data_IF_727014500003
#
_entry.id   IF_727014500003
#
_cell.length_a   1.000
_cell.length_b   1.000
_cell.length_c   1.000
_cell.angle_alpha   90.00
_cell.angle_beta   90.00
_cell.angle_gamma   90.00
#
_symmetry.space_group_name_H-M   'P 1'
#
loop_
_entity.id
_entity.type
_entity.pdbx_description
1 polymer ?
#
# COMPACT_ATOMS: atom_id res chain seq x y z
N UNK A 1 -9.08 -25.83 38.33
CA UNK A 1 -8.30 -25.58 36.84
C UNK A 1 -9.46 -24.10 36.39
N UNK A 2 -8.63 -22.95 36.55
CA UNK A 2 -9.44 -22.06 36.29
C UNK A 2 -9.86 -21.79 34.99
N UNK A 3 -11.44 -21.34 34.86
CA UNK A 3 -11.64 -20.77 33.63
C UNK A 3 -11.15 -19.74 32.42
N UNK A 4 -10.48 -20.43 31.92
CA UNK A 4 -9.79 -19.41 30.29
C UNK A 4 -10.44 -19.70 29.60
N UNK A 5 -11.58 -20.22 29.17
CA UNK A 5 -12.58 -19.78 27.89
C UNK A 5 -13.30 -18.52 27.86
N UNK A 6 -13.77 -18.25 29.32
CA UNK A 6 -14.63 -17.05 29.73
C UNK A 6 -13.66 -15.50 29.39
N UNK A 7 -12.45 -15.10 29.07
CA UNK A 7 -11.58 -13.90 28.66
C UNK A 7 -11.93 -14.06 27.50
N UNK A 8 -11.31 -14.93 26.43
CA UNK A 8 -11.31 -15.22 24.78
C UNK A 8 -12.57 -14.70 24.80
N UNK A 9 -13.82 -15.66 25.28
CA UNK A 9 -15.42 -15.30 24.58
C UNK A 9 -15.90 -14.00 25.08
N UNK A 10 -15.71 -13.29 26.55
CA UNK A 10 -15.83 -11.46 26.42
C UNK A 10 -15.13 -11.28 25.72
N UNK A 11 -14.05 -10.96 24.88
CA UNK A 11 -13.39 -10.23 24.16
C UNK A 11 -14.04 -10.40 22.84
N UNK A 12 -14.38 -11.51 22.32
CA UNK A 12 -15.31 -11.68 20.71
C UNK A 12 -16.74 -10.94 20.65
N UNK A 13 -17.13 -11.11 22.01
CA UNK A 13 -18.23 -10.08 22.46
C UNK A 13 -18.04 -8.66 22.74
N UNK A 14 -16.89 -7.80 22.98
CA UNK A 14 -16.47 -6.90 23.16
C UNK A 14 -16.29 -6.35 21.67
N UNK A 15 -15.62 -7.44 20.78
CA UNK A 15 -15.46 -6.79 19.32
C UNK A 15 -16.68 -7.20 18.76
N UNK A 16 -17.36 -7.41 19.27
CA UNK A 16 -18.83 -7.45 18.10
C UNK A 16 -19.54 -6.52 18.61
N UNK A 17 -19.51 -5.60 20.14
CA UNK A 17 -20.11 -5.03 20.28
C UNK A 17 -19.30 -3.36 19.17
N UNK A 18 -18.26 -3.68 19.24
CA UNK A 18 -17.21 -2.54 18.99
C UNK A 18 -17.58 -2.05 17.55
N UNK A 19 -17.94 -3.47 16.50
CA UNK A 19 -18.48 -3.28 15.26
C UNK A 19 -19.78 -2.28 14.92
N UNK A 20 -20.56 -2.80 16.22
CA UNK A 20 -22.02 -2.21 16.16
C UNK A 20 -21.88 -0.54 16.20
N UNK A 21 -20.95 -0.54 17.16
CA UNK A 21 -19.95 0.72 17.52
C UNK A 21 -19.77 2.00 16.79
N UNK A 22 -18.55 1.64 15.92
CA UNK A 22 -17.82 1.82 14.90
C UNK A 22 -18.36 2.50 13.59
N UNK A 23 -19.60 2.30 13.85
CA UNK A 23 -20.88 2.92 12.41
C UNK A 23 -21.29 3.56 12.76
N UNK A 24 -21.54 4.19 14.30
CA UNK A 24 -21.95 4.96 14.94
C UNK A 24 -20.98 6.48 15.89
N UNK A 25 -19.71 5.70 16.45
CA UNK A 25 -18.90 6.77 16.96
C UNK A 25 -18.25 7.46 16.36
N UNK A 26 -18.17 8.89 17.05
CA UNK A 26 -17.30 9.86 16.45
C UNK A 26 -15.29 9.11 16.01
N UNK A 27 -14.88 10.07 15.50
CA UNK A 27 -13.22 9.26 14.89
C UNK A 27 -12.03 8.78 16.25
N UNK A 28 -12.00 9.84 17.01
CA UNK A 28 -11.43 9.19 18.17
C UNK A 28 -11.64 8.38 18.92
N UNK A 29 -13.15 7.97 19.67
CA UNK A 29 -13.47 7.45 20.34
C UNK A 29 -12.79 5.94 20.21
N UNK A 30 -13.29 5.88 18.59
CA UNK A 30 -13.45 4.70 17.93
C UNK A 30 -12.24 4.25 17.75
N UNK A 31 -10.84 4.87 17.75
CA UNK A 31 -9.63 4.47 17.81
C UNK A 31 -9.12 4.13 19.08
N UNK A 32 -9.17 4.48 19.97
CA UNK A 32 -8.97 4.77 21.30
C UNK A 32 -9.52 3.04 21.85
N UNK A 33 -10.71 2.88 21.57
CA UNK A 33 -11.35 1.63 21.68
C UNK A 33 -10.66 0.53 21.24
N UNK A 34 -9.94 0.53 20.16
CA UNK A 34 -9.53 -0.25 18.64
C UNK A 34 -8.01 -0.59 19.75
N UNK A 35 -7.51 0.82 20.47
CA UNK A 35 -6.16 0.29 21.21
C UNK A 35 -6.05 -0.06 22.35
N UNK A 36 -7.26 -0.51 22.88
CA UNK A 36 -7.94 -0.83 24.32
C UNK A 36 -7.76 -2.39 24.02
N UNK A 37 -8.70 -3.03 22.77
CA UNK A 37 -8.51 -4.29 22.55
C UNK A 37 -7.32 -5.20 22.12
N UNK A 38 -6.29 -3.83 21.09
CA UNK A 38 -5.34 -4.75 21.07
C UNK A 38 -4.29 -4.80 22.28
N UNK A 39 -4.15 -3.81 23.23
CA UNK A 39 -3.33 -4.11 25.42
C UNK A 39 -3.82 -5.43 25.54
N UNK A 40 -5.49 -5.84 25.81
CA UNK A 40 -6.06 -6.56 26.03
C UNK A 40 -5.85 -7.83 25.06
N UNK A 41 -5.41 -7.79 24.07
CA UNK A 41 -5.51 -9.42 23.44
C UNK A 41 -3.36 -9.60 23.53
N UNK A 42 -2.64 -8.49 23.66
CA UNK A 42 -1.55 -8.51 24.15
C UNK A 42 -1.02 -9.36 25.42
N UNK A 43 -1.90 -9.29 26.39
CA UNK A 43 -1.89 -9.26 27.86
C UNK A 43 -2.71 -10.74 27.78
N UNK A 44 -3.34 -11.00 26.92
CA UNK A 44 -4.09 -12.81 27.17
C UNK A 44 -2.54 -13.82 26.21
N UNK A 45 -1.90 -13.73 25.67
CA UNK A 45 -0.81 -14.44 24.79
C UNK A 45 0.42 -14.76 25.83
N UNK A 46 0.10 -14.99 26.56
CA UNK A 46 1.55 -15.46 27.32
C UNK A 46 1.70 -16.86 27.79
N UNK A 47 0.62 -17.57 27.03
CA UNK A 47 0.70 -19.22 27.48
C UNK A 47 0.36 -20.33 25.56
N UNK A 48 1.48 -19.71 25.10
CA UNK A 48 1.13 -21.00 24.08
C UNK A 48 2.66 -22.00 23.55
N UNK A 49 2.82 -22.78 23.50
CA UNK A 49 3.79 -23.84 23.44
C UNK A 49 3.79 -24.65 22.67
N UNK A 50 2.45 -24.69 21.94
CA UNK A 50 3.27 -26.28 20.75
C UNK A 50 2.21 -25.28 19.08
N UNK A 51 1.75 -24.58 19.17
CA UNK A 51 2.03 -23.79 17.85
C UNK A 51 3.01 -22.11 17.60
N UNK A 52 4.38 -22.74 18.65
CA UNK A 52 4.56 -20.90 19.11
C UNK A 52 5.16 -20.13 17.88
N UNK A 53 5.37 -20.43 16.82
CA UNK A 53 6.13 -19.79 15.94
C UNK A 53 5.15 -19.03 15.17
N UNK A 54 3.90 -19.39 14.57
CA UNK A 54 2.96 -19.00 13.93
C UNK A 54 2.39 -17.83 14.71
N UNK A 55 2.15 -18.16 15.86
CA UNK A 55 1.68 -17.32 16.58
C UNK A 55 2.46 -16.61 17.38
N UNK A 56 3.68 -16.55 17.36
CA UNK A 56 4.97 -15.47 17.27
C UNK A 56 4.53 -14.81 16.54
N UNK A 57 4.58 -14.71 15.32
CA UNK A 57 4.65 -14.12 14.43
C UNK A 57 3.09 -13.23 14.51
N UNK A 58 2.24 -13.75 14.32
CA UNK A 58 0.59 -13.32 14.62
C UNK A 58 0.64 -11.94 15.88
N UNK A 59 1.05 -12.45 16.90
CA UNK A 59 1.65 -10.98 17.91
C UNK A 59 2.37 -10.15 17.75
N UNK A 60 3.71 -10.88 16.85
CA UNK A 60 4.76 -9.53 16.17
C UNK A 60 3.81 -8.58 15.79
N UNK A 61 2.83 -9.02 14.53
CA UNK A 61 1.91 -8.26 13.75
C UNK A 61 0.60 -7.34 14.89
N UNK A 62 0.34 -7.80 15.76
CA UNK A 62 -0.43 -7.05 16.65
C UNK A 62 0.19 -6.15 17.07
N UNK A 63 1.68 -6.50 17.91
CA UNK A 63 2.13 -5.32 18.72
C UNK A 63 2.52 -4.16 17.64
N UNK A 64 2.97 -4.40 16.51
CA UNK A 64 3.14 -3.57 15.54
C UNK A 64 2.08 -2.65 15.32
N UNK A 65 0.88 -3.62 14.82
CA UNK A 65 0.12 -2.17 14.89
C UNK A 65 -0.77 -1.70 16.03
N UNK A 66 -0.55 -2.06 17.66
CA UNK A 66 -0.78 -1.34 18.70
C UNK A 66 0.05 0.07 19.06
N UNK A 67 1.43 -0.44 18.25
CA UNK A 67 2.32 0.32 18.74
C UNK A 67 2.12 1.70 17.44
N UNK A 68 1.94 1.57 16.36
CA UNK A 68 1.00 2.64 15.27
C UNK A 68 -0.03 2.86 15.33
N UNK A 69 -0.93 2.32 16.41
CA UNK A 69 -1.92 3.27 16.75
C UNK A 69 -2.01 4.33 17.65
N UNK A 70 -1.20 3.79 18.41
CA UNK A 70 -0.68 4.42 19.66
C UNK A 70 0.07 6.02 19.33
N UNK A 71 1.10 5.58 18.27
CA UNK A 71 1.54 6.81 17.86
C UNK A 71 0.69 7.59 17.00
N UNK A 72 -0.22 7.19 15.99
CA UNK A 72 -1.33 7.81 15.47
C UNK A 72 -2.28 8.23 17.06
N UNK A 73 -2.34 8.01 17.59
CA UNK A 73 -3.71 8.52 18.85
C UNK A 73 -2.56 9.67 19.46
N UNK A 74 -1.21 9.85 19.79
CA UNK A 74 0.04 10.58 20.48
C UNK A 74 0.01 11.91 19.31
N UNK A 75 -0.07 11.80 17.87
CA UNK A 75 -0.04 12.68 16.96
C UNK A 75 -1.76 13.72 16.76
N UNK A 76 -2.97 13.34 17.15
CA UNK A 76 -4.06 13.05 16.98
C UNK A 76 -4.54 14.43 18.19
N UNK A 77 -3.95 14.18 19.68
CA UNK A 77 -4.22 14.48 20.91
C UNK A 77 -3.63 16.23 20.15
N UNK A 78 -3.33 16.55 19.29
CA UNK A 78 -3.29 18.02 18.84
C UNK A 78 -4.11 18.81 18.05
N UNK A 79 -5.14 17.70 17.39
CA UNK A 79 -6.34 18.20 16.63
C UNK A 79 -7.67 18.21 16.87
N UNK A 80 -8.15 17.95 17.78
CA UNK A 80 -9.43 17.33 18.23
C UNK A 80 -10.93 17.61 17.39
N UNK A 81 -10.50 18.46 16.40
CA UNK A 81 -12.11 18.39 15.65
C UNK A 81 -12.04 17.82 13.86
N UNK A 82 -10.80 16.86 13.43
CA UNK A 82 -11.27 16.60 12.28
C UNK A 82 -11.36 15.06 12.17
N UNK A 83 -12.50 14.85 11.76
CA UNK A 83 -13.23 13.26 11.08
C UNK A 83 -11.69 12.93 10.00
N UNK A 84 -11.85 11.38 10.95
CA UNK A 84 -10.79 10.49 10.42
C UNK A 84 -11.20 10.81 8.77
N UNK A 85 -9.95 10.42 7.73
CA UNK A 85 -9.97 10.22 6.91
C UNK A 85 -10.58 8.91 6.46
N UNK A 86 -11.83 8.60 5.31
CA UNK A 86 -12.46 7.18 5.02
C UNK A 86 -11.51 6.35 4.75
N UNK A 87 -10.20 6.43 4.33
CA UNK A 87 -9.48 5.41 3.84
C UNK A 87 -8.71 5.35 5.59
N UNK A 88 -8.54 6.17 6.05
CA UNK A 88 -7.93 5.67 7.44
C UNK A 88 -8.91 4.98 8.02
N UNK A 89 -10.32 5.11 8.00
CA UNK A 89 -11.23 4.09 8.92
C UNK A 89 -11.26 3.09 8.36
N UNK A 90 -11.40 2.64 7.11
CA UNK A 90 -11.14 1.53 6.39
C UNK A 90 -10.10 0.62 6.73
N UNK A 91 -8.76 1.45 6.65
CA UNK A 91 -8.29 0.34 7.66
C UNK A 91 -8.30 -0.23 8.92
N UNK A 92 -8.53 1.13 9.52
CA UNK A 92 -8.87 0.15 11.26
C UNK A 92 -9.73 -0.52 10.85
N UNK A 93 -11.38 -0.75 9.96
CA UNK A 93 -11.94 -1.53 10.35
C UNK A 93 -11.48 -2.87 9.77
N UNK A 94 -10.74 -3.09 8.98
CA UNK A 94 -9.60 -4.33 8.69
C UNK A 94 -9.08 -4.54 9.31
N UNK A 95 -8.23 -3.73 10.44
CA UNK A 95 -7.95 -4.13 12.06
C UNK A 95 -8.98 -5.10 12.77
N UNK A 96 -9.81 -4.34 12.68
CA UNK A 96 -10.84 -4.68 13.33
C UNK A 96 -11.57 -6.47 13.48
N UNK A 97 -11.49 -6.42 12.15
CA UNK A 97 -12.03 -7.46 11.13
C UNK A 97 -10.92 -8.32 11.48
N UNK A 98 -9.40 -8.38 11.12
CA UNK A 98 -8.51 -9.44 11.25
C UNK A 98 -8.27 -9.64 12.71
N UNK A 99 -8.50 -8.86 13.79
CA UNK A 99 -8.27 -9.68 15.14
C UNK A 99 -9.65 -10.54 15.68
N UNK A 100 -10.86 -9.95 14.99
CA UNK A 100 -12.53 -10.99 15.51
C UNK A 100 -11.46 -12.22 14.56
N UNK A 101 -10.93 -12.31 13.76
CA UNK A 101 -11.06 -13.93 12.94
C UNK A 101 -9.69 -14.21 13.70
N UNK A 102 -8.47 -13.70 14.47
CA UNK A 102 -7.62 -14.28 15.17
C UNK A 102 -8.73 -14.87 16.38
N UNK A 103 -8.90 -14.06 17.01
CA UNK A 103 -9.93 -14.38 18.56
C UNK A 103 -10.67 -15.60 18.49
N UNK A 104 -11.24 -15.71 17.03
CA UNK A 104 -12.47 -16.84 17.09
C UNK A 104 -11.47 -18.10 16.83
N UNK A 105 -10.35 -17.87 15.98
CA UNK A 105 -9.42 -19.02 15.56
C UNK A 105 -8.78 -19.64 17.44
N UNK A 106 -8.47 -18.78 17.76
CA UNK A 106 -7.88 -18.65 19.40
C UNK A 106 -8.61 -19.61 20.06
N UNK A 107 -10.10 -19.00 20.61
CA UNK A 107 -11.12 -19.27 21.37
C UNK A 107 -11.46 -20.98 20.90
N UNK A 108 -11.11 -21.39 19.38
CA UNK A 108 -11.33 -22.92 19.12
C UNK A 108 -10.13 -23.81 19.30
N UNK A 109 -8.34 -22.98 19.59
CA UNK A 109 -8.24 -23.73 19.11
C UNK A 109 -7.60 -23.99 21.16
N UNK A 110 -8.45 -22.94 21.96
CA UNK A 110 -8.51 -22.71 23.47
C UNK A 110 -9.47 -24.35 23.67
N UNK A 111 -10.75 -24.40 22.82
CA UNK A 111 -11.76 -24.88 23.56
C UNK A 111 -11.46 -26.20 23.54
N UNK A 112 -10.37 -26.91 22.36
CA UNK A 112 -9.53 -28.58 22.07
C UNK A 112 -9.15 -29.04 23.39
N UNK A 113 -9.89 -29.53 23.42
CA UNK A 113 -8.56 -30.93 25.11
C UNK A 113 -7.29 -31.29 23.88
N UNK A 114 -6.02 -31.26 25.24
CA UNK A 114 -4.77 -31.69 24.67
C UNK A 114 -4.47 -32.71 23.50
N UNK A 115 -5.29 -33.64 23.23
CA UNK A 115 -5.28 -35.20 22.66
C UNK A 115 -6.00 -34.60 21.03
N UNK A 116 -7.09 -34.04 21.38
CA UNK A 116 -7.73 -33.52 20.19
C UNK A 116 -7.12 -32.28 19.28
N UNK A 117 -5.98 -31.41 20.17
CA UNK A 117 -5.25 -30.35 19.48
C UNK A 117 -3.96 -31.28 18.97
N UNK A 118 -3.57 -32.40 19.40
CA UNK A 118 -2.39 -33.31 18.92
C UNK A 118 -3.25 -33.94 17.51
N UNK A 119 -4.51 -34.73 17.80
CA UNK A 119 -4.87 -35.22 16.81
C UNK A 119 -5.28 -33.86 14.94
N UNK A 120 -5.67 -33.00 16.02
CA UNK A 120 -6.07 -31.88 15.03
C UNK A 120 -4.66 -30.81 14.25
N UNK A 121 -3.03 -30.82 14.91
CA UNK A 121 -2.25 -30.13 14.56
C UNK A 121 -2.24 -29.47 13.26
N UNK A 122 -2.38 -30.38 12.04
CA UNK A 122 -2.05 -29.79 10.77
C UNK A 122 -3.15 -28.81 10.67
N UNK A 123 -4.67 -29.32 10.92
CA UNK A 123 -5.50 -27.67 10.57
C UNK A 123 -5.41 -26.91 11.28
N UNK A 124 -4.91 -26.66 12.86
CA UNK A 124 -4.55 -26.17 14.14
C UNK A 124 -3.88 -25.11 13.25
N UNK A 125 -2.41 -25.93 12.74
CA UNK A 125 -1.41 -24.74 12.40
C UNK A 125 -1.74 -24.23 10.88
N UNK A 126 -2.60 -24.85 9.68
CA UNK A 126 -3.29 -24.51 8.85
C UNK A 126 -4.38 -23.17 9.07
N UNK A 127 -4.80 -23.03 10.18
CA UNK A 127 -5.83 -21.69 10.77
C UNK A 127 -5.26 -20.64 11.52
N UNK A 128 -3.72 -21.31 12.32
CA UNK A 128 -2.69 -20.09 12.64
C UNK A 128 -1.77 -19.28 11.30
N UNK A 129 -1.66 -20.13 10.61
CA UNK A 129 -0.54 -19.35 9.43
C UNK A 129 -1.90 -18.61 8.41
N UNK A 130 -3.29 -18.63 8.35
CA UNK A 130 -4.55 -18.03 7.75
C UNK A 130 -4.36 -16.77 9.02
N UNK A 131 -4.06 -16.97 10.09
CA UNK A 131 -4.34 -15.89 11.22
C UNK A 131 -3.15 -14.72 10.60
N UNK A 132 -2.02 -15.38 10.65
CA UNK A 132 -1.08 -14.37 10.35
C UNK A 132 -1.06 -14.21 9.27
N UNK A 133 -1.66 -14.69 8.14
CA UNK A 133 -1.71 -13.89 6.56
C UNK A 133 -2.51 -12.38 6.92
N UNK A 134 -3.79 -12.84 7.76
CA UNK A 134 -4.53 -11.65 7.55
C UNK A 134 -4.40 -10.95 8.64
N UNK A 135 -3.64 -10.78 9.70
CA UNK A 135 -3.42 -9.87 10.39
C UNK A 135 -1.77 -9.05 9.93
N UNK A 136 -1.13 -9.99 9.04
CA UNK A 136 0.06 -9.38 8.65
C UNK A 136 -0.17 -8.44 7.72
N UNK A 137 -1.79 -8.83 6.70
CA UNK A 137 -1.91 -7.84 5.49
C UNK A 137 -2.67 -6.69 6.24
N UNK A 138 -3.67 -6.65 7.49
CA UNK A 138 -3.87 -5.82 8.24
C UNK A 138 -3.20 -4.76 8.63
N UNK A 139 -2.12 -5.06 9.66
CA UNK A 139 -0.57 -4.55 9.51
C UNK A 139 -0.26 -3.53 8.46
N UNK A 140 -0.04 -3.83 6.99
CA UNK A 140 0.62 -3.58 5.80
C UNK A 140 -0.49 -2.28 5.44
N UNK A 141 -2.02 -2.74 5.51
CA UNK A 141 -2.83 -2.09 5.08
C UNK A 141 -2.78 -0.42 6.09
N UNK A 142 -2.91 -0.62 6.56
CA UNK A 142 -2.84 0.57 8.17
C UNK A 142 -1.35 1.11 8.18
N UNK A 143 -0.27 0.51 7.98
CA UNK A 143 0.75 1.23 8.02
C UNK A 143 0.49 1.93 6.19
N UNK A 144 -0.37 1.78 5.52
CA UNK A 144 0.11 2.37 4.06
C UNK A 144 -1.26 3.14 4.61
N UNK A 145 -1.95 3.67 5.16
CA UNK A 145 -3.09 4.50 5.08
C UNK A 145 -2.51 5.76 6.58
N UNK A 146 -2.12 5.39 7.11
CA UNK A 146 -1.35 6.34 8.21
C UNK A 146 -0.40 6.82 7.78
N UNK A 147 0.73 6.16 6.95
CA UNK A 147 1.78 6.54 6.10
C UNK A 147 1.34 7.93 4.81
N UNK A 148 0.33 7.29 3.82
CA UNK A 148 -0.12 7.27 2.87
C UNK A 148 -0.35 8.90 2.45
N UNK A 149 -0.80 9.57 4.02
CA UNK A 149 -0.56 11.25 4.00
C UNK A 149 0.68 11.71 3.58
N UNK A 150 1.80 10.88 4.54
CA UNK A 150 2.85 11.37 4.35
C UNK A 150 3.72 10.64 2.98
N UNK A 151 3.48 10.14 2.08
CA UNK A 151 3.66 10.00 1.11
C UNK A 151 3.11 10.99 -0.05
N UNK A 152 2.49 11.75 0.02
CA UNK A 152 1.52 13.06 -1.01
C UNK A 152 1.12 13.97 0.46
N UNK A 153 1.61 14.56 0.46
CA UNK A 153 1.33 16.29 0.62
C UNK A 153 1.16 16.97 -0.82
N UNK A 154 0.60 16.10 -1.82
CA UNK A 154 0.77 17.21 -2.66
C UNK A 154 -0.56 18.12 -2.66
N UNK A 155 -1.21 18.43 -1.92
CA UNK A 155 -1.89 19.32 -1.51
C UNK A 155 -0.73 20.59 -0.86
N UNK A 156 0.64 20.44 0.15
CA UNK A 156 1.31 21.34 0.48
C UNK A 156 1.91 21.46 -0.76
N UNK A 157 2.28 20.71 -1.86
CA UNK A 157 3.13 21.34 -2.67
C UNK A 157 2.64 21.93 -3.85
N UNK A 158 0.95 21.73 -3.82
CA UNK A 158 0.38 22.51 -4.41
C UNK A 158 -0.17 24.11 -4.23
N UNK A 159 -0.04 24.04 -2.80
CA UNK A 159 -0.11 25.39 -1.94
C UNK A 159 1.66 26.13 -2.63
N UNK A 160 2.45 25.53 -2.12
CA UNK A 160 4.22 25.97 -2.53
C UNK A 160 4.14 26.16 -3.60
N UNK A 161 3.77 25.48 -4.84
CA UNK A 161 3.79 26.16 -6.12
C UNK A 161 2.69 27.18 -6.19
N UNK A 162 1.60 27.60 -6.34
CA UNK A 162 0.77 28.36 -6.24
C UNK A 162 1.14 29.42 -5.47
N UNK A 163 2.22 29.20 -4.33
CA UNK A 163 3.05 30.50 -4.04
C UNK A 163 3.93 31.40 -4.80
N UNK A 164 4.43 30.10 -5.57
CA UNK A 164 6.02 30.39 -6.37
C UNK A 164 4.79 31.19 -7.55
N UNK A 165 3.95 30.77 -8.30
CA UNK A 165 3.30 31.11 -9.48
C UNK A 165 2.66 32.46 -9.08
N UNK A 166 1.80 32.82 -7.94
CA UNK A 166 1.55 34.01 -7.92
C UNK A 166 3.16 34.76 -7.56
N UNK A 167 4.05 34.59 -6.55
CA UNK A 167 5.29 35.66 -6.84
C UNK A 167 5.52 35.91 -7.60
N UNK A 168 5.61 34.75 -9.15
CA UNK A 168 6.56 34.78 -10.24
C UNK A 168 5.20 35.64 -11.01
N UNK A 169 4.35 35.94 -11.28
CA UNK A 169 2.93 36.88 -12.05
C UNK A 169 2.98 38.30 -11.29
N UNK A 170 3.36 38.52 -9.86
CA UNK A 170 3.63 39.67 -9.03
C UNK A 170 5.12 40.32 -9.60
N UNK A 171 6.01 39.52 -10.14
CA UNK A 171 7.09 39.82 -10.85
C UNK A 171 7.50 40.81 -11.73
N UNK A 172 6.31 39.91 -12.73
CA UNK A 172 6.55 39.96 -14.42
C UNK A 172 5.23 41.09 -14.28
N UNK A 173 3.99 41.34 -13.52
CA UNK A 173 2.80 42.44 -13.80
C UNK A 173 3.71 44.13 -13.39
N UNK A 174 4.99 43.64 -12.60
CA UNK A 174 6.32 45.06 -12.06
C UNK A 174 6.61 45.60 -13.42
N UNK A 175 6.63 44.60 -14.14
CA UNK A 175 7.85 44.69 -15.40
C UNK A 175 6.93 45.24 -16.80
N UNK A 176 5.54 44.74 -16.49
CA UNK A 176 4.93 45.20 -17.68
C UNK A 176 4.25 46.88 -17.62
N UNK A 177 3.88 47.12 -16.47
CA UNK A 177 3.50 48.64 -16.17
C UNK A 177 4.21 49.78 -16.60
N UNK A 178 5.76 49.26 -16.74
CA UNK A 178 7.15 50.58 -17.07
C UNK A 178 7.15 50.15 -18.18
N UNK A 179 6.64 49.16 -19.25
CA UNK A 179 6.46 49.30 -20.85
C UNK A 179 4.87 49.93 -21.52
N UNK A 180 4.17 49.59 -20.63
CA UNK A 180 2.53 49.63 -20.92
C UNK A 180 2.25 51.47 -20.94
N UNK A 181 2.97 52.19 -20.70
CA UNK A 181 2.30 53.39 -20.97
C UNK A 181 2.54 54.46 -22.97
N UNK A 182 2.86 53.49 -23.47
CA UNK A 182 2.41 53.84 -25.58
C UNK A 182 1.71 52.60 -26.19
N UNK A 183 1.18 52.16 -25.60
CA UNK A 183 -0.31 52.00 -26.60
C UNK A 183 -1.61 52.24 -25.96
N UNK A 184 -2.08 53.12 -26.10
CA UNK A 184 -3.82 53.47 -26.09
C UNK A 184 -4.63 52.82 -27.41
N UNK A 185 -5.59 52.55 -26.87
CA UNK A 185 -7.04 52.27 -28.22
C UNK A 185 -7.31 51.01 -28.49
N UNK A 186 -8.64 50.79 -28.35
CA UNK A 186 -9.69 49.53 -28.84
C UNK A 186 -9.76 48.32 -28.04
N UNK A 187 -10.73 47.90 -27.69
CA UNK A 187 -12.33 47.98 -27.73
C UNK A 187 -13.36 46.93 -26.91
N UNK A 188 -13.95 47.36 -26.49
CA UNK A 188 -15.15 46.17 -26.24
C UNK A 188 -15.08 45.45 -25.17
N UNK A 189 -15.74 45.71 -24.05
CA UNK A 189 -16.09 44.46 -23.44
C UNK A 189 -17.40 43.99 -23.53
N UNK A 190 -17.46 42.89 -23.70
CA UNK A 190 -18.72 41.89 -23.67
C UNK A 190 -19.17 40.25 -23.52
N UNK A 191 -19.32 40.39 -21.84
CA UNK A 191 -19.62 39.15 -20.79
C UNK A 191 -19.29 38.12 -21.62
N UNK A 192 -18.55 36.94 -20.78
CA UNK A 192 -18.60 36.46 -19.31
C UNK A 192 -19.51 35.47 -19.62
N UNK A 193 -19.55 34.07 -20.45
CA UNK A 193 -20.53 32.93 -19.59
C UNK A 193 -19.38 31.66 -20.04
N UNK A 194 -18.28 31.71 -19.56
CA UNK A 194 -17.51 30.25 -19.29
C UNK A 194 -17.31 29.47 -18.31
N UNK A 195 -18.66 28.90 -18.10
CA UNK A 195 -18.27 27.47 -17.47
C UNK A 195 -17.38 27.00 -16.24
N UNK A 196 -17.82 27.06 -14.95
CA UNK A 196 -17.24 26.50 -14.06
C UNK A 196 -17.26 24.67 -14.58
N UNK A 197 -16.30 24.73 -14.76
CA UNK A 197 -16.13 23.17 -15.03
C UNK A 197 -14.63 22.69 -15.37
N UNK A 198 -14.01 21.43 -14.62
CA UNK A 198 -13.21 20.50 -15.05
C UNK A 198 -11.58 20.92 -15.01
N UNK A 199 -11.15 21.13 -13.87
CA UNK A 199 -9.88 21.23 -14.06
C UNK A 199 -8.85 19.66 -13.73
N UNK A 200 -8.97 19.04 -14.89
CA UNK A 200 -7.95 18.08 -15.19
C UNK A 200 -6.80 18.63 -15.16
N UNK A 201 -5.96 18.02 -14.09
CA UNK A 201 -4.86 18.69 -13.90
C UNK A 201 -3.57 17.91 -15.23
N UNK A 202 -3.35 18.40 -16.10
CA UNK A 202 -1.94 17.73 -16.94
C UNK A 202 -0.75 17.92 -17.12
N UNK A 203 -0.10 17.02 -16.14
CA UNK A 203 1.08 17.11 -16.22
C UNK A 203 2.03 16.99 -18.07
N UNK A 204 2.12 17.74 -18.53
CA UNK A 204 2.89 17.77 -19.76
C UNK A 204 4.34 16.37 -19.69
N UNK A 205 5.06 16.87 -18.83
CA UNK A 205 6.17 15.28 -18.13
C UNK A 205 6.18 15.58 -17.16
N UNK A 206 6.19 14.40 -16.91
CA UNK A 206 6.26 13.77 -14.89
C UNK A 206 7.22 12.60 -15.06
N UNK A 207 8.06 13.08 -14.31
CA UNK A 207 9.06 12.27 -13.82
C UNK A 207 8.65 11.71 -12.34
N UNK A 208 8.73 10.31 -11.90
CA UNK A 208 7.97 10.10 -10.68
C UNK A 208 8.93 8.76 -10.27
N UNK A 209 10.10 8.91 -9.82
CA UNK A 209 10.91 7.63 -9.48
C UNK A 209 10.89 7.43 -7.72
N UNK A 210 10.90 6.08 -7.87
CA UNK A 210 11.44 6.12 -6.43
C UNK A 210 12.16 5.29 -5.71
N UNK A 211 13.26 5.26 -4.35
CA UNK A 211 14.76 4.84 -4.67
C UNK A 211 14.97 3.66 -4.11
N UNK A 212 16.04 3.09 -5.14
CA UNK A 212 16.59 1.71 -5.13
C UNK A 212 16.72 1.57 -3.52
N UNK A 213 16.73 -0.28 -3.69
CA UNK A 213 17.28 -1.19 -2.03
C UNK A 213 19.12 -0.87 -2.40
N UNK A 214 19.73 -0.75 -1.45
CA UNK A 214 21.07 -0.84 -1.06
C UNK A 214 21.72 -2.18 -1.75
N UNK A 215 22.32 -2.14 -2.42
CA UNK A 215 23.60 -3.52 -2.33
C UNK A 215 24.23 -3.75 -0.86
N UNK A 216 24.03 -4.92 -0.26
CA UNK A 216 24.71 -5.60 1.02
C UNK A 216 25.77 -6.88 0.87
N UNK A 217 26.95 -6.48 1.47
CA UNK A 217 27.94 -7.37 1.35
C UNK A 217 28.22 -7.99 2.92
N UNK A 218 27.81 -7.35 4.11
CA UNK A 218 28.01 -7.71 5.06
C UNK A 218 26.83 -9.09 5.75
N UNK A 219 25.94 -8.76 5.87
CA UNK A 219 24.72 -9.89 6.00
C UNK A 219 24.38 -10.55 5.14
N UNK A 220 24.87 -9.97 3.54
CA UNK A 220 24.36 -10.27 2.55
C UNK A 220 22.71 -10.00 1.93
N UNK A 221 21.86 -9.40 2.90
CA UNK A 221 20.72 -9.23 2.53
C UNK A 221 20.33 -7.74 1.72
N UNK A 222 20.46 -7.74 0.05
CA UNK A 222 19.84 -6.92 -0.96
C UNK A 222 18.70 -5.58 0.14
N UNK A 223 19.01 -4.54 -0.07
CA UNK A 223 17.95 -3.86 0.65
C UNK A 223 16.30 -3.74 -0.59
N UNK A 224 15.43 -3.16 0.03
CA UNK A 224 14.52 -3.10 -0.95
C UNK A 224 14.17 -2.03 -1.98
N UNK A 225 13.39 -2.57 -3.01
CA UNK A 225 13.24 -0.91 -3.79
C UNK A 225 12.22 -0.65 -3.52
N UNK A 226 12.02 1.08 -3.21
CA UNK A 226 10.71 1.97 -3.32
C UNK A 226 9.95 1.98 -3.89
N UNK A 227 8.67 1.95 -3.19
CA UNK A 227 6.71 1.71 -3.87
C UNK A 227 6.39 3.13 -4.27
N UNK A 228 5.49 3.12 -5.30
CA UNK A 228 4.99 3.69 -5.71
C UNK A 228 3.43 3.65 -5.64
N UNK A 229 2.44 5.16 -4.91
CA UNK A 229 1.74 4.38 -4.65
C UNK A 229 0.51 6.18 -5.25
N UNK A 230 -0.39 5.71 -5.83
CA UNK A 230 -1.21 7.09 -6.49
C UNK A 230 -2.64 6.48 -5.81
N UNK A 231 -3.16 7.58 -5.11
CA UNK A 231 -4.42 7.72 -4.38
C UNK A 231 -5.34 8.71 -4.91
N UNK A 232 -6.58 8.78 -5.65
CA UNK A 232 -7.76 9.31 -6.29
C UNK A 232 -8.68 8.98 -5.98
N UNK A 233 -9.23 10.27 -5.32
CA UNK A 233 -10.55 9.63 -4.91
C UNK A 233 -11.94 10.43 -4.93
N UNK A 234 -11.79 11.90 -5.80
CA UNK A 234 -12.41 12.75 -6.24
C UNK A 234 -12.09 13.63 -7.46
N UNK A 235 -10.62 13.14 -7.73
CA UNK A 235 -9.83 14.59 -8.62
C UNK A 235 -9.86 13.77 -10.45
N UNK A 236 -9.64 14.91 -11.09
CA UNK A 236 -9.32 14.53 -12.58
C UNK A 236 -7.81 14.93 -12.88
N UNK A 237 -6.96 13.53 -12.81
CA UNK A 237 -5.40 13.45 -12.34
C UNK A 237 -5.12 12.84 -14.11
N UNK A 238 -4.71 13.91 -14.69
CA UNK A 238 -4.12 13.23 -16.27
C UNK A 238 -2.50 13.26 -16.47
N UNK A 239 -1.50 12.08 -16.47
CA UNK A 239 -0.27 11.96 -16.79
C UNK A 239 -0.06 12.23 -18.32
N UNK A 240 0.40 13.34 -19.09
CA UNK A 240 -0.11 13.38 -21.06
C UNK A 240 1.69 13.53 -21.09
N UNK A 241 2.22 13.25 -22.44
CA UNK A 241 3.23 13.28 -23.05
C UNK A 241 4.44 12.06 -22.63
N UNK A 242 5.32 12.12 -22.62
CA UNK A 242 6.61 11.32 -21.89
C UNK A 242 6.66 11.05 -20.77
N UNK A 243 5.40 11.02 -19.70
CA UNK A 243 5.64 10.60 -18.43
C UNK A 243 6.12 9.11 -17.99
N UNK A 244 6.62 9.22 -16.84
CA UNK A 244 7.90 7.77 -16.61
C UNK A 244 7.44 7.72 -14.85
N UNK A 245 6.72 6.71 -14.41
CA UNK A 245 6.92 6.38 -12.56
C UNK A 245 7.56 5.17 -13.01
N UNK A 246 8.50 4.84 -12.09
CA UNK A 246 9.77 4.24 -11.90
C UNK A 246 9.41 4.14 -10.28
N UNK A 247 9.10 2.58 -10.18
CA UNK A 247 9.44 2.14 -8.60
C UNK A 247 10.71 1.39 -8.53
N UNK A 248 10.86 1.86 -7.32
CA UNK A 248 12.90 1.78 -7.21
C UNK A 248 13.36 -0.06 -7.42
N UNK A 249 14.28 -0.48 -7.74
CA UNK A 249 14.77 -1.81 -7.75
C UNK A 249 15.42 -2.26 -6.37
N UNK A 250 15.45 -3.37 -6.10
CA UNK A 250 15.98 -4.36 -5.31
C UNK A 250 17.58 -4.33 -5.27
N UNK A 251 17.67 -4.19 -4.18
CA UNK A 251 20.13 -4.07 -4.48
C UNK A 251 20.00 -5.14 -4.31
N UNK A 252 21.14 -6.11 -4.86
CA UNK A 252 22.11 -7.17 -4.35
C UNK A 252 22.25 -7.45 -2.99
N UNK A 253 22.12 -9.09 -2.97
CA UNK A 253 22.55 -9.67 -1.99
C UNK A 253 23.71 -10.69 -2.16
N UNK A 254 24.72 -10.24 -1.41
CA UNK A 254 25.91 -10.75 -1.85
C UNK A 254 26.12 -12.12 -0.99
N UNK A 255 27.48 -13.00 -1.67
CA UNK A 255 27.21 -14.06 -0.52
C UNK A 255 26.12 -15.35 -0.83
N UNK A 256 25.97 -15.96 0.68
CA UNK A 256 24.33 -16.64 1.33
C UNK A 256 23.68 -15.69 0.90
N UNK A 257 23.26 -14.33 0.97
CA UNK A 257 22.07 -14.12 1.53
C UNK A 257 21.65 -13.43 0.22
N UNK A 258 20.30 -12.66 0.58
CA UNK A 258 19.08 -12.68 -0.40
C UNK A 258 19.21 -11.40 -1.58
N UNK A 259 18.92 -11.74 -2.32
CA UNK A 259 18.40 -10.18 -2.94
C UNK A 259 17.24 -9.22 -3.01
N UNK A 260 17.05 -8.08 -2.90
CA UNK A 260 16.17 -6.99 -2.18
C UNK A 260 14.58 -7.14 -3.23
N UNK A 261 13.64 -6.80 -2.73
CA UNK A 261 12.27 -7.12 -3.66
C UNK A 261 12.18 -5.56 -4.11
N UNK A 262 12.01 -5.79 -5.72
CA UNK A 262 11.98 -4.14 -6.61
C UNK A 262 10.04 -3.60 -5.68
N UNK A 263 10.16 -2.45 -5.69
CA UNK A 263 9.26 -1.59 -5.76
C UNK A 263 8.02 -1.82 -6.27
N UNK A 264 6.96 -2.10 -5.64
CA UNK A 264 5.55 -1.79 -6.47
C UNK A 264 4.63 -0.68 -6.61
N UNK A 265 4.16 -0.61 -8.03
CA UNK A 265 3.51 0.62 -8.72
C UNK A 265 2.01 0.20 -8.52
N UNK A 266 0.99 0.95 -7.50
CA UNK A 266 -0.08 0.95 -7.25
C UNK A 266 -1.13 2.21 -7.50
N UNK A 267 -2.35 2.17 -7.78
CA UNK A 267 -3.33 3.03 -7.90
C UNK A 267 -4.77 2.20 -7.37
N UNK A 268 -4.97 3.68 -6.29
CA UNK A 268 -6.53 3.18 -5.91
C UNK A 268 -7.41 4.69 -6.23
N UNK A 269 -8.05 4.45 -6.66
CA UNK A 269 -8.90 5.22 -7.54
C UNK A 269 -10.72 5.13 -7.62
N UNK A 270 -10.85 5.95 -6.53
CA UNK A 270 -12.66 5.69 -5.99
C UNK A 270 -13.05 7.35 -7.06
N UNK A 271 -14.08 7.20 -7.21
CA UNK A 271 -15.23 8.13 -8.18
C UNK A 271 -13.93 9.08 -8.76
N UNK A 272 -13.34 8.87 -9.41
CA UNK A 272 -12.45 9.71 -10.40
C UNK A 272 -12.33 9.46 -11.66
N UNK A 273 -11.30 10.12 -12.03
CA UNK A 273 -10.95 11.00 -13.47
C UNK A 273 -9.82 10.33 -13.71
N UNK A 274 -8.98 9.13 -14.16
CA UNK A 274 -7.29 9.13 -14.42
C UNK A 274 -6.91 8.65 -16.02
N UNK A 275 -6.46 9.56 -16.28
CA UNK A 275 -5.33 9.30 -17.52
C UNK A 275 -3.78 9.34 -17.78
N UNK A 276 -3.34 8.37 -18.50
CA UNK A 276 -2.24 8.00 -18.47
C UNK A 276 -1.64 8.17 -19.73
N UNK A 277 -0.66 8.92 -20.13
CA UNK A 277 -0.57 8.70 -21.31
C UNK A 277 1.32 8.31 -21.47
N UNK A 278 1.91 7.62 -21.06
CA UNK A 278 3.36 7.19 -20.88
C UNK A 278 4.09 5.89 -20.60
N UNK A 279 5.05 5.75 -20.15
CA UNK A 279 5.23 4.44 -19.43
C UNK A 279 5.70 3.80 -17.56
N UNK A 280 4.73 3.11 -17.15
CA UNK A 280 4.36 2.36 -15.74
C UNK A 280 6.01 1.49 -15.89
N UNK A 281 6.70 1.76 -14.40
CA UNK A 281 7.67 0.13 -14.61
C UNK A 281 7.75 0.35 -13.26
N UNK A 282 7.72 -0.80 -12.81
CA UNK A 282 7.78 -1.38 -11.01
C UNK A 282 9.17 -2.07 -10.70
N UNK A 283 9.76 -1.94 -10.15
CA UNK A 283 11.02 -2.14 -9.56
C UNK A 283 11.42 -3.34 -9.74
N UNK A 284 12.69 -3.54 -10.17
CA UNK A 284 13.36 -4.98 -10.90
C UNK A 284 13.51 -6.32 -8.97
N UNK A 285 13.68 -7.11 -8.45
CA UNK A 285 14.11 -8.03 -8.16
C UNK A 285 15.76 -8.13 -8.00
N UNK A 286 16.31 -7.81 -6.92
CA UNK A 286 18.12 -7.95 -6.57
C UNK A 286 18.32 -9.15 -6.83
N UNK A 287 19.59 -9.18 -7.47
CA UNK A 287 20.29 -10.53 -7.32
C UNK A 287 20.86 -11.14 -6.11
N UNK A 288 21.27 -12.36 -6.38
CA UNK A 288 21.70 -13.00 -4.75
C UNK A 288 22.83 -14.09 -5.61
N UNK A 289 23.91 -14.19 -5.00
CA UNK A 289 25.33 -14.90 -5.15
C UNK A 289 24.76 -16.08 -4.66
N UNK A 290 24.19 -16.85 -3.64
CA UNK A 290 24.01 -18.59 -3.25
C UNK A 290 22.66 -18.25 -2.60
N UNK A 291 21.58 -17.19 -2.34
CA UNK A 291 20.32 -17.20 -1.49
C UNK A 291 19.32 -17.45 -2.70
N UNK A 292 18.80 -16.41 -2.29
CA UNK A 292 17.15 -16.10 -2.98
C UNK A 292 17.50 -14.88 -3.66
N UNK A 293 17.12 -14.83 -5.37
CA UNK A 293 16.81 -13.77 -6.11
C UNK A 293 15.29 -12.92 -5.34
N UNK A 294 15.71 -11.66 -5.34
CA UNK A 294 14.54 -10.39 -4.90
C UNK A 294 13.40 -10.53 -6.03
N UNK A 295 11.72 -10.77 -5.11
CA UNK A 295 10.77 -10.65 -6.01
C UNK A 295 10.68 -9.09 -7.37
N UNK A 296 10.19 -8.96 -8.37
CA UNK A 296 9.85 -8.01 -8.92
C UNK A 296 8.69 -7.62 -8.42
N UNK A 297 8.44 -6.16 -8.67
CA UNK A 297 7.64 -5.21 -7.87
C UNK A 297 5.77 -5.70 -9.21
N UNK A 298 5.03 -5.44 -8.34
CA UNK A 298 3.82 -5.39 -8.90
C UNK A 298 3.48 -4.09 -9.45
N UNK A 299 2.48 -4.16 -10.52
CA UNK A 299 1.53 -3.00 -11.14
C UNK A 299 0.10 -3.09 -10.67
N UNK A 300 -0.65 -2.86 -9.78
CA UNK A 300 -1.59 -2.69 -9.36
C UNK A 300 -2.60 -1.47 -9.32
N UNK A 301 -4.06 -2.03 -9.94
CA UNK A 301 -4.84 -0.69 -9.74
C UNK A 301 -6.10 -1.13 -9.90
N UNK A 302 -6.59 -0.49 -8.09
CA UNK A 302 -8.20 -0.93 -7.56
C UNK A 302 -8.82 0.40 -8.29
N UNK A 303 -9.67 0.56 -8.87
CA UNK A 303 -10.90 1.69 -9.26
C UNK A 303 -12.29 1.33 -8.58
N UNK A 304 -12.96 2.42 -8.33
CA UNK A 304 -14.41 2.26 -7.97
C UNK A 304 -14.76 3.49 -8.17
N UNK A 305 -16.39 3.18 -9.23
CA UNK A 305 -16.65 4.26 -9.26
C UNK A 305 -16.21 5.10 -10.31
N UNK A 306 -15.24 4.91 -10.87
CA UNK A 306 -13.72 5.41 -11.52
C UNK A 306 -13.61 5.40 -13.37
N UNK A 307 -13.05 6.56 -14.17
CA UNK A 307 -12.94 6.06 -15.33
C UNK A 307 -11.30 6.14 -15.39
N UNK A 308 -10.99 5.07 -15.93
CA UNK A 308 -9.35 4.80 -16.01
C UNK A 308 -9.15 4.91 -17.42
N UNK A 309 -8.11 5.60 -18.26
CA UNK A 309 -7.43 5.41 -19.40
C UNK A 309 -6.03 5.12 -19.84
N UNK A 310 -5.59 4.26 -19.50
CA UNK A 310 -4.01 4.29 -19.84
C UNK A 310 -3.52 4.10 -21.54
N UNK A 311 -2.65 4.84 -21.89
CA UNK A 311 -1.86 4.81 -23.03
C UNK A 311 -0.55 4.72 -22.87
N UNK A 312 0.21 3.92 -23.87
CA UNK A 312 1.79 3.85 -23.40
C UNK A 312 2.26 2.22 -23.07
N UNK A 313 3.38 2.25 -22.44
CA UNK A 313 4.10 1.28 -21.41
C UNK A 313 3.90 0.89 -20.25
N UNK A 314 3.20 -0.46 -20.29
CA UNK A 314 3.22 -1.30 -18.41
C UNK A 314 3.88 -2.38 -18.39
N UNK A 315 4.86 -2.23 -17.36
CA UNK A 315 6.07 -3.33 -17.09
C UNK A 315 5.87 -4.03 -15.41
N UNK A 316 6.11 -4.71 -15.82
CA UNK A 316 5.86 -4.94 -13.81
C UNK A 316 7.69 -5.69 -13.78
N UNK A 317 8.27 -5.69 -12.32
CA UNK A 317 9.27 -6.22 -12.00
C UNK A 317 9.62 -7.71 -12.26
N UNK A 318 11.05 -7.95 -13.07
CA UNK A 318 11.35 -9.08 -13.14
C UNK A 318 12.00 -9.55 -11.91
N UNK A 319 11.88 -11.12 -11.57
CA UNK A 319 12.90 -11.32 -10.25
C UNK A 319 14.50 -11.53 -10.35
N UNK A 320 14.97 -11.58 -9.49
CA UNK A 320 16.20 -11.30 -9.59
C UNK A 320 16.90 -13.03 -9.98
N UNK A 321 18.10 -12.65 -10.28
CA UNK A 321 18.95 -13.94 -10.78
C UNK A 321 19.56 -14.50 -9.61
N UNK A 322 19.72 -15.68 -9.57
CA UNK A 322 20.76 -16.37 -8.62
C UNK A 322 21.80 -16.95 -8.71
N UNK A 323 22.76 -16.54 -8.65
CA UNK A 323 24.00 -17.20 -9.34
C UNK A 323 24.35 -18.73 -8.33
N UNK A 324 25.02 -19.87 -8.62
CA UNK A 324 25.24 -21.60 -8.05
C UNK A 324 23.73 -21.88 -7.60
N UNK A 325 23.99 -22.31 -5.84
CA UNK A 325 22.45 -23.31 -5.61
C UNK A 325 20.96 -22.65 -5.44
N UNK A 326 21.11 -21.53 -5.02
CA UNK A 326 19.96 -20.63 -5.21
C UNK A 326 19.02 -20.71 -5.89
N UNK A 327 17.83 -20.29 -5.35
CA UNK A 327 16.43 -19.66 -6.39
C UNK A 327 16.66 -18.20 -6.79
N UNK A 328 15.97 -18.21 -8.00
CA UNK A 328 15.56 -17.06 -8.37
C UNK A 328 14.07 -16.55 -7.97
N UNK A 329 14.33 -15.04 -8.18
CA UNK A 329 13.11 -14.49 -7.65
C UNK A 329 11.87 -14.40 -8.15
N UNK A 330 11.00 -14.63 -7.83
CA UNK A 330 9.44 -14.35 -8.71
C UNK A 330 9.60 -13.42 -9.09
N UNK A 331 8.76 -12.98 -10.71
CA UNK A 331 8.59 -11.86 -11.55
C UNK A 331 7.22 -11.54 -10.91
N UNK A 332 7.20 -10.14 -11.29
CA UNK A 332 5.87 -8.97 -10.75
C UNK A 332 4.82 -9.17 -11.74
N UNK A 333 3.71 -9.27 -11.14
CA UNK A 333 2.16 -9.72 -12.25
C UNK A 333 1.90 -7.94 -12.31
N UNK A 334 0.87 -7.88 -13.61
CA UNK A 334 -0.35 -6.70 -13.62
C UNK A 334 -1.23 -7.08 -13.27
N UNK A 335 -1.90 -6.41 -12.73
CA UNK A 335 -3.32 -6.76 -11.69
C UNK A 335 -4.16 -5.45 -11.85
N UNK A 336 -5.85 -5.82 -12.11
CA UNK A 336 -6.19 -4.67 -12.10
C UNK A 336 -8.23 -5.19 -11.49
N UNK A 337 -8.27 -4.36 -10.21
CA UNK A 337 -9.46 -5.10 -9.57
C UNK A 337 -10.38 -3.59 -9.95
N UNK A 338 -11.42 -3.86 -10.64
CA UNK A 338 -12.48 -2.77 -10.96
C UNK A 338 -14.35 -3.15 -10.25
N UNK A 339 -14.96 -2.16 -9.71
CA UNK A 339 -16.02 -2.14 -9.25
C UNK A 339 -16.88 -0.86 -10.19
N UNK A 340 -18.13 -1.02 -10.67
CA UNK A 340 -18.24 0.17 -11.24
C UNK A 340 -17.59 1.10 -12.19
N UNK A 341 -16.81 0.58 -12.67
CA UNK A 341 -15.92 1.19 -13.20
C UNK A 341 -15.47 0.81 -15.16
N UNK A 342 -15.15 1.73 -15.74
CA UNK A 342 -14.51 1.71 -16.91
C UNK A 342 -13.16 2.04 -16.93
N UNK A 343 -12.18 0.71 -17.43
CA UNK A 343 -10.88 0.99 -17.80
C UNK A 343 -10.57 0.34 -18.95
N UNK A 344 -9.55 1.21 -19.78
CA UNK A 344 -8.58 1.55 -20.91
C UNK A 344 -7.82 1.42 -21.09
N UNK A 345 -7.20 -0.25 -21.92
CA UNK A 345 -5.60 0.02 -21.69
C UNK A 345 -5.82 -0.26 -23.68
N UNK A 346 -5.00 1.15 -24.00
CA UNK A 346 -4.28 1.49 -25.29
C UNK A 346 -2.67 1.36 -24.98
N UNK A 347 -1.83 -0.22 -24.66
CA UNK A 347 -0.72 0.13 -24.87
C UNK A 347 -0.07 -1.08 -24.58
N UNK A 348 1.29 -1.30 -24.31
CA UNK A 348 1.98 -2.59 -24.15
C UNK A 348 1.66 -3.27 -22.64
N UNK A 349 1.45 -3.98 -22.11
CA UNK A 349 1.60 -4.64 -21.14
C UNK A 349 2.53 -6.05 -21.18
N UNK A 350 3.61 -5.85 -19.75
CA UNK A 350 4.78 -6.78 -19.85
C UNK A 350 4.73 -7.07 -18.48
N UNK A 351 4.34 -8.26 -18.25
CA UNK A 351 4.51 -9.01 -16.86
C UNK A 351 6.13 -9.50 -16.61
N UNK A 352 6.56 -9.50 -15.30
CA UNK A 352 7.77 -9.58 -14.92
C UNK A 352 7.99 -11.28 -15.12
N UNK A 353 9.08 -11.71 -15.78
CA UNK A 353 9.65 -12.78 -16.07
C UNK A 353 10.04 -13.51 -14.28
N UNK A 354 10.59 -14.38 -14.17
CA UNK A 354 11.00 -15.19 -13.02
C UNK A 354 12.88 -15.22 -13.34
N UNK A 355 13.50 -15.06 -12.14
CA UNK A 355 14.79 -14.98 -12.24
C UNK A 355 15.00 -16.66 -12.29
N UNK A 356 16.50 -17.05 -13.12
CA UNK A 356 17.11 -18.43 -13.01
C UNK A 356 17.85 -18.72 -12.22
N UNK A 357 18.37 -19.96 -11.72
CA UNK A 357 19.18 -20.18 -11.48
C UNK A 357 20.04 -20.63 -11.97
N UNK A 358 21.59 -19.90 -12.33
CA UNK A 358 22.51 -20.58 -13.18
C UNK A 358 23.37 -21.86 -12.48
N UNK A 359 23.32 -22.43 -11.70
CA UNK A 359 24.05 -23.52 -11.34
C UNK A 359 23.44 -25.27 -11.26
N UNK A 360 22.50 -24.96 -11.70
CA UNK A 360 21.42 -26.64 -11.62
C UNK A 360 20.04 -27.03 -12.83
N UNK A 361 20.21 -28.05 -13.16
CA UNK A 361 19.03 -28.10 -14.58
C UNK A 361 17.59 -28.03 -13.42
N UNK A 362 17.24 -27.07 -12.28
CA UNK A 362 15.71 -27.00 -11.52
C UNK A 362 15.40 -25.57 -11.61
N UNK A 363 13.95 -25.83 -11.91
CA UNK A 363 12.75 -25.36 -11.64
C UNK A 363 13.16 -23.50 -11.81
N UNK A 364 12.65 -22.83 -12.58
CA UNK A 364 13.02 -21.19 -12.84
C UNK A 364 12.05 -20.84 -12.21
N UNK A 365 11.88 -19.42 -11.82
CA UNK A 365 11.29 -18.99 -10.91
C UNK A 365 9.52 -18.49 -11.88
N UNK A 366 8.58 -18.58 -10.50
CA UNK A 366 7.36 -18.58 -11.21
C UNK A 366 7.01 -16.90 -12.15
N UNK A 367 6.79 -17.20 -13.62
CA UNK A 367 6.37 -15.44 -14.25
C UNK A 367 5.52 -15.11 -13.29
N UNK A 368 5.62 -13.80 -13.84
CA UNK A 368 4.03 -13.05 -13.13
C UNK A 368 3.10 -12.98 -14.16
N UNK A 369 1.87 -12.75 -13.56
CA UNK A 369 0.48 -13.03 -14.38
C UNK A 369 -0.12 -11.39 -14.61
N UNK A 370 -0.78 -11.79 -15.34
CA UNK A 370 -1.57 -10.30 -15.94
C UNK A 370 -2.71 -10.80 -15.91
N UNK A 371 -3.89 -10.02 -14.80
CA UNK A 371 -5.35 -10.49 -14.67
C UNK A 371 -6.26 -8.93 -14.34
N UNK A 372 -7.17 -9.57 -14.22
CA UNK A 372 -8.18 -8.52 -14.19
C UNK A 372 -9.66 -9.32 -13.43
N UNK A 373 -9.73 -8.79 -12.32
CA UNK A 373 -10.99 -8.98 -11.61
C UNK A 373 -12.37 -7.71 -11.41
N UNK A 374 -13.18 -8.58 -11.99
CA UNK A 374 -14.86 -7.80 -12.15
C UNK A 374 -15.23 -8.57 -10.61
N UNK A 375 -15.86 -7.24 -9.76
CA UNK A 375 -16.49 -7.73 -8.58
C UNK A 375 -18.16 -6.43 -8.56
#
# INVERSE_FOLDING_TARGET
MPSHGSKTSNFVTLLNTLKDVGDIAASLPYIQAVAGILSTLISIHQEFDQCREEWKTAMHCIKAISTAVDEFLAQQSCNEEQPLPVHVRKAFDGVVDSIHATCLSLEKYQSLGHMQRFWKRRELQGEAKNCVEVISKAETRLHTALLGPMAVQIDQIHRIVQLQHASDLSITSERTESSNQLAALSEDSEEKSLSRADHLYIGDKVELEAGAGGDEERDGIGGDGGGIAINNSISKVGFYGNSHILAGSGGKGINTGEGGHGGAVAADNSHSVQRYHGMITAGMGGDADHGSGGAGGHVGVENTGTTQDFYGVMKAGSGGITMGLGTGGAGGGIGAQNQNTRQYFGGKLTSGHGGNSLGKSGRGGKGGSIGSGNL
#
